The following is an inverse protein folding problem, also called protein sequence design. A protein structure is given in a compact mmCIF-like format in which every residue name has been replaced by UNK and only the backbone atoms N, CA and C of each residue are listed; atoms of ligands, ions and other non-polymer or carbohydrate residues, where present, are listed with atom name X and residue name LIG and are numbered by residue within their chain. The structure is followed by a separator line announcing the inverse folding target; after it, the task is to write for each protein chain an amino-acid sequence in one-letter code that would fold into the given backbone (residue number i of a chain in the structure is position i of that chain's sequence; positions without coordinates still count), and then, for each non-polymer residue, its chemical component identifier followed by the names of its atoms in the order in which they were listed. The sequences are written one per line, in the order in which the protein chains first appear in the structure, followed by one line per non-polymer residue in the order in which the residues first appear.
data_IF_555091607048
#
_entry.id   IF_555091607048
#
_cell.length_a   1.000
_cell.length_b   1.000
_cell.length_c   1.000
_cell.angle_alpha   90.00
_cell.angle_beta   90.00
_cell.angle_gamma   90.00
#
_symmetry.space_group_name_H-M   'P 1'
#
loop_
_entity.id
_entity.type
_entity.pdbx_description
1 polymer ?
#
# COMPACT_ATOMS: atom_id res chain seq x y z
N UNK A 1 7.18 3.89 -19.10
CA UNK A 1 8.39 2.84 -19.52
C UNK A 1 9.20 3.66 -20.15
N UNK A 2 10.53 3.98 -20.17
CA UNK A 2 11.91 4.49 -20.66
C UNK A 2 12.29 3.35 -21.86
N UNK A 3 12.47 3.62 -22.95
CA UNK A 3 13.56 2.82 -23.75
C UNK A 3 14.52 3.14 -23.40
N UNK A 4 15.56 2.41 -22.87
CA UNK A 4 17.16 2.63 -22.53
C UNK A 4 18.07 1.47 -23.64
N UNK A 5 19.42 2.10 -23.74
CA UNK A 5 19.90 1.01 -24.08
C UNK A 5 20.25 -0.50 -23.66
N UNK A 6 19.68 -0.36 -22.59
CA UNK A 6 19.91 -2.05 -22.00
C UNK A 6 18.59 -2.46 -22.03
N UNK A 7 17.56 -1.73 -22.65
CA UNK A 7 16.06 -2.62 -22.74
C UNK A 7 14.65 -1.66 -22.30
N UNK A 8 13.44 -1.62 -22.46
CA UNK A 8 12.82 -0.88 -21.50
C UNK A 8 12.58 -0.99 -20.34
N UNK A 9 13.00 0.23 -19.73
CA UNK A 9 13.14 0.40 -17.95
C UNK A 9 11.73 1.05 -17.49
N UNK A 10 10.87 0.30 -16.95
CA UNK A 10 9.61 0.49 -16.40
C UNK A 10 9.36 0.70 -15.13
N UNK A 11 9.67 2.14 -14.60
CA UNK A 11 9.06 2.38 -13.41
C UNK A 11 7.67 2.57 -13.18
N UNK A 12 7.18 1.71 -11.65
CA UNK A 12 5.43 1.96 -11.87
C UNK A 12 5.77 3.24 -10.51
N UNK A 13 4.21 3.52 -10.34
CA UNK A 13 3.77 4.56 -9.39
C UNK A 13 4.31 4.16 -7.60
N UNK A 14 4.57 5.18 -6.88
CA UNK A 14 4.80 4.90 -5.67
C UNK A 14 3.25 3.87 -5.26
N UNK A 15 3.70 2.47 -4.26
CA UNK A 15 2.34 1.90 -4.39
C UNK A 15 2.06 0.65 -5.10
N UNK A 16 2.75 0.78 -5.94
CA UNK A 16 3.23 -0.88 -7.04
C UNK A 16 4.08 -1.12 -7.47
N UNK A 17 4.17 -2.09 -7.67
CA UNK A 17 5.28 -3.24 -8.09
C UNK A 17 5.74 -3.45 -9.29
N UNK A 18 6.42 -3.29 -9.97
CA UNK A 18 6.78 -4.03 -11.60
C UNK A 18 6.41 -5.44 -11.54
N UNK A 19 5.67 -6.16 -12.59
CA UNK A 19 5.05 -7.43 -12.41
C UNK A 19 6.65 -8.04 -13.03
N UNK A 20 6.81 -9.71 -13.41
CA UNK A 20 7.70 -9.63 -14.16
C UNK A 20 7.36 -9.88 -15.72
N UNK A 21 6.19 -9.57 -16.01
CA UNK A 21 6.34 -9.09 -17.39
C UNK A 21 7.28 -7.79 -17.74
N UNK A 22 8.03 -7.21 -16.67
CA UNK A 22 8.80 -6.18 -16.69
C UNK A 22 7.69 -4.54 -17.66
N UNK A 23 6.14 -4.78 -17.67
CA UNK A 23 5.92 -3.43 -18.62
C UNK A 23 4.40 -3.73 -17.51
N UNK A 24 4.16 -4.61 -16.68
CA UNK A 24 2.79 -4.20 -15.95
C UNK A 24 2.87 -3.87 -14.51
N UNK A 25 1.99 -2.77 -13.94
CA UNK A 25 2.60 -2.29 -12.66
C UNK A 25 1.08 -3.57 -11.68
N UNK A 26 1.31 -3.93 -10.60
CA UNK A 26 0.41 -4.27 -10.12
C UNK A 26 0.61 -3.43 -8.75
N UNK A 27 -0.46 -3.16 -8.26
CA UNK A 27 -0.89 -2.98 -6.87
C UNK A 27 -0.57 -3.68 -5.82
N UNK A 28 0.79 -2.90 -4.89
CA UNK A 28 0.95 -3.53 -3.50
C UNK A 28 0.18 -4.01 -2.72
N UNK A 29 -0.16 -5.16 -2.28
CA UNK A 29 -1.15 -4.99 -1.22
C UNK A 29 -0.44 -5.23 0.12
N UNK A 30 -0.19 -3.89 0.88
CA UNK A 30 0.76 -3.49 1.96
C UNK A 30 -0.54 -4.29 3.01
N UNK A 31 -1.65 -4.59 3.13
CA UNK A 31 -2.29 -5.81 3.86
C UNK A 31 -1.48 -7.05 4.15
N UNK A 32 -1.43 -7.49 2.73
CA UNK A 32 -0.92 -9.14 3.03
C UNK A 32 0.90 -9.13 3.25
N UNK A 33 0.96 -8.03 2.51
CA UNK A 33 3.19 -7.77 2.84
C UNK A 33 3.51 -7.30 3.97
N UNK A 34 2.47 -6.76 4.66
CA UNK A 34 2.55 -6.00 5.99
C UNK A 34 1.80 -5.83 7.07
N UNK A 35 1.69 -7.13 7.42
CA UNK A 35 -0.01 -7.25 8.38
C UNK A 35 0.58 -6.92 9.87
N UNK A 36 1.76 -6.62 9.85
CA UNK A 36 2.01 -5.64 11.58
C UNK A 36 1.53 -4.59 11.39
N UNK A 37 1.39 -3.73 10.24
CA UNK A 37 1.39 -2.31 9.72
C UNK A 37 0.07 -1.58 10.31
N UNK A 38 -1.24 -2.09 10.62
CA UNK A 38 -2.16 -2.49 10.75
C UNK A 38 -2.36 -2.72 12.22
N UNK A 39 -3.13 -1.94 13.41
CA UNK A 39 -3.76 -2.85 14.63
C UNK A 39 -5.02 -3.57 14.28
N UNK A 40 -6.15 -3.17 13.89
CA UNK A 40 -7.01 -3.71 13.94
C UNK A 40 -7.38 -4.22 12.52
N UNK A 41 -7.55 -3.31 11.51
CA UNK A 41 -8.37 -3.97 9.95
C UNK A 41 -7.29 -3.20 9.45
N UNK A 42 -6.65 -3.82 8.21
CA UNK A 42 -6.15 -3.42 7.17
C UNK A 42 -7.48 -3.39 5.98
N UNK A 43 -6.97 -2.39 5.11
CA UNK A 43 -8.31 -2.00 3.93
C UNK A 43 -7.01 -1.83 2.80
N UNK A 44 -6.47 -2.72 1.92
CA UNK A 44 -5.78 -2.26 0.42
C UNK A 44 -6.37 -1.62 -0.30
N UNK A 45 -5.94 -0.36 -1.00
CA UNK A 45 -6.50 0.66 -1.68
C UNK A 45 -5.41 0.55 -3.38
N UNK A 46 -6.19 1.08 -4.67
CA UNK A 46 -4.99 0.98 -5.09
C UNK A 46 -3.76 2.19 -5.24
N UNK A 47 -2.81 1.43 -5.01
CA UNK A 47 -1.71 2.96 -4.79
C UNK A 47 -1.58 2.94 -3.25
N UNK A 48 -2.00 2.21 -2.39
CA UNK A 48 -1.68 2.98 -0.83
C UNK A 48 -2.72 1.62 0.16
N UNK A 49 -2.83 1.99 1.13
CA UNK A 49 -3.13 1.15 2.35
C UNK A 49 -3.90 1.88 2.91
N UNK A 50 -5.30 1.79 3.78
CA UNK A 50 -5.59 2.05 5.17
C UNK A 50 -5.88 1.38 5.81
N UNK A 51 -5.73 1.42 7.44
CA UNK A 51 -6.06 0.81 8.80
C UNK A 51 -7.40 1.61 8.94
N UNK A 52 -8.04 0.70 9.20
CA UNK A 52 -10.01 0.59 9.61
C UNK A 52 -9.92 0.24 10.65
N UNK A 53 -10.11 1.40 11.84
CA UNK A 53 -10.70 1.07 13.04
C UNK A 53 -12.28 1.00 13.29
N UNK A 54 -12.56 0.07 14.67
CA UNK A 54 -13.52 -0.44 15.15
C UNK A 54 -14.14 0.83 15.00
N UNK A 55 -16.10 0.84 15.50
CA UNK A 55 -16.86 1.46 15.73
C UNK A 55 -16.62 2.80 17.08
N UNK A 56 -16.61 3.77 16.88
CA UNK A 56 -15.95 4.56 18.25
C UNK A 56 -14.09 4.76 18.18
N UNK A 57 -13.46 4.51 17.59
CA UNK A 57 -12.01 4.60 17.22
C UNK A 57 -11.93 5.60 16.11
N UNK A 58 -10.92 6.40 16.53
CA UNK A 58 -10.42 6.92 15.23
C UNK A 58 -8.99 6.93 15.25
N UNK A 59 -8.24 6.34 13.67
CA UNK A 59 -6.93 6.44 13.56
C UNK A 59 -6.15 7.33 14.20
N UNK A 60 -5.08 7.40 14.78
CA UNK A 60 -4.08 8.07 15.46
C UNK A 60 -3.00 8.53 14.21
N UNK A 61 -2.13 9.70 14.94
CA UNK A 61 -1.51 10.56 13.63
C UNK A 61 -0.69 9.96 13.58
N UNK A 62 -0.10 8.49 13.89
CA UNK A 62 0.96 7.46 13.27
C UNK A 62 0.14 6.63 12.02
N UNK A 63 -1.35 6.90 11.35
CA UNK A 63 -2.14 6.03 11.06
C UNK A 63 -1.77 4.81 10.92
N UNK A 64 -1.94 4.11 12.01
CA UNK A 64 -1.83 2.64 12.09
C UNK A 64 -2.38 2.36 13.16
N UNK A 65 -2.38 3.13 14.24
CA UNK A 65 -2.88 2.97 15.60
C UNK A 65 -4.34 3.07 15.48
N UNK A 66 -5.42 2.27 16.32
CA UNK A 66 -6.52 3.09 16.42
C UNK A 66 -6.65 3.95 18.38
N UNK A 67 -7.48 5.12 18.25
CA UNK A 67 -7.24 6.04 19.81
C UNK A 67 -8.95 5.81 19.70
N UNK A 68 -9.31 5.10 20.69
CA UNK A 68 -10.64 5.80 21.56
C UNK A 68 -11.03 7.62 20.97
N UNK A 69 -11.82 8.09 20.49
CA UNK A 69 -12.37 9.55 20.71
C UNK A 69 -13.07 9.38 21.48
N UNK A 70 -12.22 9.97 22.69
CA UNK A 70 -12.96 10.41 23.95
C UNK A 70 -13.92 12.01 23.84
#
# INVERSE_FOLDING_TARGET
CRNTLYGPECSCKPGYRLMGDRQACADINECEELPSKCVHRCQNLPGSFRCVCPPGQSISEDGRTCQSAR
#
